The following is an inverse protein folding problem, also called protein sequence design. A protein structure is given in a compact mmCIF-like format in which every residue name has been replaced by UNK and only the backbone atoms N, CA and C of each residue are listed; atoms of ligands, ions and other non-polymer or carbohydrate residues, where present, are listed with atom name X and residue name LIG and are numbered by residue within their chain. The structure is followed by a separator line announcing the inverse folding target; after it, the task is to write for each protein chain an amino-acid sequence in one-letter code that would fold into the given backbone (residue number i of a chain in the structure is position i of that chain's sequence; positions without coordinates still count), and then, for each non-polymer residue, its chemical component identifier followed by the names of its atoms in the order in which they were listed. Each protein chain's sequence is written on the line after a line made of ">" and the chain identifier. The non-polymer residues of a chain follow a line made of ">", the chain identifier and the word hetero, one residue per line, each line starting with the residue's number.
data_IF_698760572794
#
_entry.id   IF_698760572794
#
_cell.length_a   1.000
_cell.length_b   1.000
_cell.length_c   1.000
_cell.angle_alpha   90.00
_cell.angle_beta   90.00
_cell.angle_gamma   90.00
#
_symmetry.space_group_name_H-M   'P 1'
#
loop_
_entity.id
_entity.type
_entity.pdbx_description
1 polymer ?
#
# COMPACT_ATOMS: atom_id res chain seq x y z
N UNK A 1 2.13 3.75 -18.45
CA UNK A 1 2.74 3.65 -16.72
C UNK A 1 4.08 4.60 -16.74
N UNK A 2 3.81 5.74 -16.24
CA UNK A 2 4.98 6.97 -16.17
C UNK A 2 5.94 6.15 -14.88
N UNK A 3 7.09 5.37 -15.54
CA UNK A 3 8.27 4.89 -14.31
C UNK A 3 9.19 5.61 -13.39
N UNK A 4 8.40 7.09 -13.89
CA UNK A 4 9.04 8.14 -12.86
C UNK A 4 8.25 7.80 -11.06
N UNK A 5 6.80 7.57 -11.44
CA UNK A 5 5.79 7.36 -10.26
C UNK A 5 5.95 6.30 -9.37
N UNK A 6 6.52 5.91 -8.80
CA UNK A 6 6.80 4.80 -8.12
C UNK A 6 6.74 5.12 -6.43
N UNK A 7 6.73 4.51 -5.53
CA UNK A 7 6.52 4.50 -3.75
C UNK A 7 7.54 5.30 -3.27
N UNK A 8 8.77 5.80 -4.05
CA UNK A 8 9.66 6.33 -3.73
C UNK A 8 9.67 8.09 -4.56
N UNK A 9 8.46 8.64 -4.91
CA UNK A 9 8.22 9.74 -5.37
C UNK A 9 8.21 10.63 -4.27
N UNK A 10 9.50 11.29 -4.27
CA UNK A 10 9.34 12.54 -3.33
C UNK A 10 8.39 13.80 -2.98
N UNK A 11 8.22 14.02 -1.70
CA UNK A 11 6.75 14.98 -1.49
C UNK A 11 7.06 15.56 -0.30
N UNK A 12 6.11 17.19 0.07
CA UNK A 12 6.44 17.60 0.84
C UNK A 12 5.54 16.87 2.31
N UNK A 13 6.60 17.04 3.55
CA UNK A 13 5.90 16.59 4.71
C UNK A 13 4.97 17.47 5.38
N UNK A 14 3.93 17.45 5.97
CA UNK A 14 3.36 18.53 6.91
C UNK A 14 3.56 18.45 8.22
N UNK A 15 3.87 19.20 8.87
CA UNK A 15 4.07 19.56 10.09
C UNK A 15 3.17 20.21 10.88
N UNK A 16 2.68 19.85 12.24
CA UNK A 16 2.27 20.13 13.01
C UNK A 16 2.89 20.96 14.72
N UNK A 17 1.87 22.04 15.05
CA UNK A 17 2.80 22.98 16.29
C UNK A 17 2.90 21.91 17.57
N UNK A 18 2.55 20.96 17.30
CA UNK A 18 2.35 19.88 18.37
C UNK A 18 3.81 18.76 17.97
N UNK A 19 4.27 18.73 17.45
CA UNK A 19 5.54 18.19 16.51
C UNK A 19 4.91 16.72 15.78
N UNK A 20 3.78 16.27 15.08
CA UNK A 20 3.11 15.66 14.90
C UNK A 20 3.94 16.06 13.44
N UNK A 21 3.82 14.82 12.31
CA UNK A 21 4.46 14.76 11.02
C UNK A 21 3.65 14.00 10.19
N UNK A 22 2.97 14.59 9.33
CA UNK A 22 2.10 13.76 8.34
C UNK A 22 2.88 13.54 6.80
N UNK A 23 3.32 12.53 6.46
CA UNK A 23 3.59 12.34 4.95
C UNK A 23 3.01 11.66 4.31
N UNK A 24 2.72 11.65 3.12
CA UNK A 24 1.50 11.28 2.40
C UNK A 24 1.86 11.07 1.15
N UNK A 25 3.05 10.09 0.57
CA UNK A 25 3.48 10.17 -0.87
C UNK A 25 2.58 9.39 -1.88
N UNK A 26 2.31 9.69 -2.52
CA UNK A 26 1.78 9.00 -4.06
C UNK A 26 2.73 7.92 -4.37
N UNK A 27 2.21 6.79 -4.77
CA UNK A 27 3.02 5.97 -5.15
C UNK A 27 2.66 4.43 -5.94
N UNK A 28 2.77 4.01 -7.07
CA UNK A 28 2.40 2.91 -7.62
C UNK A 28 3.21 1.33 -7.32
N UNK A 29 2.44 1.06 -6.26
CA UNK A 29 3.59 -0.27 -5.83
C UNK A 29 2.70 -1.91 -7.18
N UNK A 30 4.19 -2.18 -6.84
CA UNK A 30 4.33 -3.86 -7.67
C UNK A 30 4.45 -4.47 -6.68
N UNK A 31 3.75 -5.70 -6.53
CA UNK A 31 3.83 -6.59 -5.39
C UNK A 31 4.03 -7.89 -6.15
N UNK A 32 4.86 -8.68 -5.14
CA UNK A 32 4.67 -10.36 -5.87
C UNK A 32 3.70 -11.24 -5.10
N UNK A 33 2.49 -11.89 -5.88
CA UNK A 33 1.54 -12.43 -5.70
C UNK A 33 1.37 -13.60 -6.14
N UNK A 34 1.02 -15.17 -5.04
CA UNK A 34 1.11 -16.42 -5.98
C UNK A 34 0.03 -16.39 -6.94
N UNK A 35 -0.58 -16.97 -7.74
CA UNK A 35 -1.79 -16.80 -8.30
C UNK A 35 -1.89 -18.06 -8.20
N UNK A 36 -3.34 -19.25 -7.71
CA UNK A 36 -3.93 -20.01 -7.87
C UNK A 36 -4.43 -19.83 -9.16
N UNK A 37 -4.62 -21.22 -9.97
CA UNK A 37 -5.16 -21.13 -11.17
C UNK A 37 -6.48 -22.18 -11.30
N UNK A 38 -6.57 -22.66 -10.26
CA UNK A 38 -7.11 -24.40 -10.12
C UNK A 38 -8.92 -23.76 -10.52
N UNK A 39 -9.45 -23.14 -10.27
CA UNK A 39 -10.77 -22.54 -10.61
C UNK A 39 -10.67 -21.33 -12.06
N UNK A 40 -9.70 -21.12 -12.87
CA UNK A 40 -10.10 -20.51 -13.98
C UNK A 40 -10.79 -20.79 -15.14
N UNK A 41 -11.91 -19.19 -15.41
CA UNK A 41 -11.73 -18.25 -15.01
C UNK A 41 -12.16 -17.41 -14.06
N UNK A 42 -12.87 -18.20 -13.01
CA UNK A 42 -13.94 -18.16 -11.78
C UNK A 42 -12.65 -18.28 -10.63
N UNK A 43 -12.03 -18.34 -10.51
CA UNK A 43 -10.94 -17.82 -9.63
C UNK A 43 -10.47 -16.83 -8.45
N UNK A 44 -10.23 -17.07 -7.07
CA UNK A 44 -10.25 -15.72 -6.27
C UNK A 44 -8.76 -16.00 -5.55
N UNK A 45 -8.28 -14.97 -6.13
CA UNK A 45 -6.75 -14.44 -5.70
C UNK A 45 -7.02 -13.61 -4.23
N UNK A 46 -5.41 -14.07 -3.20
CA UNK A 46 -5.13 -13.83 -2.28
C UNK A 46 -4.05 -13.17 -2.28
N UNK A 47 -3.90 -11.93 -2.57
CA UNK A 47 -2.90 -11.43 -2.98
C UNK A 47 -1.86 -9.98 -1.27
N UNK A 48 -1.30 -9.91 -1.02
CA UNK A 48 -1.07 -9.28 0.27
C UNK A 48 0.57 -8.41 -0.09
N UNK A 49 -0.20 -7.35 0.71
CA UNK A 49 0.90 -5.99 0.89
C UNK A 49 1.78 -6.50 2.04
N UNK A 50 3.00 -6.15 1.92
CA UNK A 50 3.96 -6.27 3.25
C UNK A 50 4.66 -5.00 3.59
N UNK A 51 4.50 -4.03 4.33
CA UNK A 51 5.36 -3.23 4.64
C UNK A 51 5.84 -3.24 6.09
N UNK A 52 7.20 -2.17 5.92
CA UNK A 52 8.20 -2.32 6.81
C UNK A 52 8.73 -1.60 6.72
N UNK A 53 9.94 -1.28 8.01
CA UNK A 53 11.11 -0.40 7.97
C UNK A 53 12.63 -0.87 7.52
N UNK A 54 13.09 -0.76 6.43
CA UNK A 54 14.28 -1.10 6.13
C UNK A 54 15.41 -1.13 7.14
N UNK A 55 15.50 -0.23 7.53
CA UNK A 55 16.85 0.71 8.36
C UNK A 55 17.08 0.73 9.74
N UNK A 56 15.64 -0.07 10.26
CA UNK A 56 15.15 0.07 11.95
C UNK A 56 14.79 -1.34 12.03
N UNK A 57 14.83 -1.57 13.49
CA UNK A 57 14.33 -3.17 14.15
C UNK A 57 13.19 -2.03 15.16
N UNK A 58 12.42 -3.26 16.15
CA UNK A 58 11.12 -3.21 16.71
C UNK A 58 11.40 -2.32 17.69
N UNK A 59 12.75 -2.34 18.28
CA UNK A 59 12.97 -1.29 19.54
C UNK A 59 13.39 -0.10 19.16
N UNK A 60 13.72 0.58 18.01
CA UNK A 60 13.87 2.08 17.62
C UNK A 60 13.00 2.86 16.83
N UNK A 61 11.70 1.30 16.05
CA UNK A 61 10.60 2.07 15.45
C UNK A 61 9.35 0.89 15.33
N UNK A 62 8.26 1.31 16.06
CA UNK A 62 7.30 0.90 16.41
C UNK A 62 6.21 1.44 14.70
N UNK A 63 5.82 0.48 14.47
CA UNK A 63 4.74 0.78 13.19
C UNK A 63 3.06 0.23 13.68
N UNK A 64 2.19 0.91 13.62
CA UNK A 64 0.89 1.11 14.48
C UNK A 64 0.06 1.34 13.42
N UNK A 65 -0.89 0.48 12.73
CA UNK A 65 -2.03 0.52 12.02
C UNK A 65 -2.37 1.65 12.33
N UNK A 66 -2.79 2.85 11.34
CA UNK A 66 -3.94 3.71 11.45
C UNK A 66 -4.88 3.49 12.20
N UNK A 67 -5.78 2.60 10.74
CA UNK A 67 -7.36 1.96 10.72
C UNK A 67 -6.78 0.24 10.58
N UNK A 68 -8.03 -0.34 10.79
CA UNK A 68 -7.96 -1.95 10.65
C UNK A 68 -8.25 -2.09 9.41
N UNK A 69 -8.70 -1.10 8.32
CA UNK A 69 -9.23 -1.58 7.13
C UNK A 69 -8.67 0.05 6.29
N UNK A 70 -8.13 -0.42 4.99
CA UNK A 70 -7.53 0.39 3.53
C UNK A 70 -8.66 1.14 3.53
N UNK A 71 -8.50 2.90 3.03
CA UNK A 71 -9.70 3.46 2.44
C UNK A 71 -9.48 3.19 0.98
N UNK A 72 -11.06 2.66 0.48
CA UNK A 72 -11.68 2.80 -0.75
C UNK A 72 -12.47 3.73 -1.24
N UNK A 73 -12.46 4.33 -0.48
CA UNK A 73 -13.73 5.60 -0.74
C UNK A 73 -13.51 6.02 -2.29
N UNK A 74 -12.23 5.97 -2.77
CA UNK A 74 -11.94 6.83 -3.81
C UNK A 74 -11.45 5.55 -4.93
N UNK A 75 -11.94 4.23 -4.73
CA UNK A 75 -11.35 3.34 -5.39
C UNK A 75 -12.18 3.31 -6.40
N UNK A 76 -11.08 2.92 -7.60
CA UNK A 76 -11.86 3.39 -9.34
C UNK A 76 -12.13 1.37 -9.51
N UNK A 77 -12.87 1.12 -9.68
CA UNK A 77 -13.28 -0.58 -10.15
C UNK A 77 -12.34 -1.34 -11.47
N UNK A 78 -12.01 -2.23 -11.39
CA UNK A 78 -11.02 -3.12 -11.92
C UNK A 78 -12.15 -3.67 -13.18
N UNK A 79 -12.33 -4.11 -14.16
CA UNK A 79 -13.06 -4.44 -15.10
C UNK A 79 -13.34 -6.00 -14.91
N UNK A 80 -11.63 -6.62 -14.44
CA UNK A 80 -12.26 -7.97 -14.03
C UNK A 80 -12.04 -8.50 -12.99
N UNK A 81 -11.07 -7.80 -12.22
CA UNK A 81 -11.36 -7.95 -10.58
C UNK A 81 -12.00 -7.58 -9.94
N UNK A 82 -12.73 -8.16 -9.00
CA UNK A 82 -13.82 -7.64 -7.83
C UNK A 82 -12.98 -7.69 -6.47
N UNK A 83 -13.08 -6.65 -6.12
CA UNK A 83 -12.32 -6.57 -4.79
C UNK A 83 -13.15 -7.07 -3.54
N UNK A 84 -12.72 -7.68 -2.89
CA UNK A 84 -13.48 -8.61 -1.89
C UNK A 84 -13.43 -8.12 -0.26
#
# INVERSE_FOLDING_TARGET
>A
ADERFDATFHVNTIATYDGSVTWLPPGLVRSTCAIDVTYFPFDVQRCFLKYGVWTYHGHLVDLVLSDEATDTTSFLTNGEWLLQ
#
